data_IF_446921932624
#
_entry.id   IF_446921932624
#
_cell.length_a   1.000
_cell.length_b   1.000
_cell.length_c   1.000
_cell.angle_alpha   90.00
_cell.angle_beta   90.00
_cell.angle_gamma   90.00
#
_symmetry.space_group_name_H-M   'P 1'
#
loop_
_entity.id
_entity.type
_entity.pdbx_description
1 polymer ?
#
# COMPACT_ATOMS: atom_id res chain seq x y z
N UNK A 1 12.59 -53.80 21.53
CA UNK A 1 12.22 -52.25 21.66
C UNK A 1 13.51 -51.70 22.83
N UNK A 2 13.87 -50.14 22.26
CA UNK A 2 14.99 -49.80 22.71
C UNK A 2 16.14 -49.90 21.89
N UNK A 3 15.80 -49.08 20.43
CA UNK A 3 17.04 -48.33 20.09
C UNK A 3 16.78 -46.80 18.81
N UNK A 4 16.41 -45.73 19.75
CA UNK A 4 16.60 -44.44 19.08
C UNK A 4 16.45 -43.25 20.33
N UNK A 5 17.83 -42.74 20.49
CA UNK A 5 17.81 -42.04 21.38
C UNK A 5 18.79 -40.89 20.64
N UNK A 6 19.55 -40.96 19.95
CA UNK A 6 20.62 -40.51 19.44
C UNK A 6 20.84 -39.43 18.08
N UNK A 7 19.51 -39.10 18.18
CA UNK A 7 19.50 -37.67 16.82
C UNK A 7 18.72 -36.81 17.00
N UNK A 8 18.36 -36.42 18.32
CA UNK A 8 17.52 -35.35 18.80
C UNK A 8 18.32 -34.32 19.16
N UNK A 9 19.96 -34.23 18.82
CA UNK A 9 20.67 -33.05 19.45
C UNK A 9 21.05 -32.06 18.36
N UNK A 10 20.78 -32.68 17.09
CA UNK A 10 21.72 -31.93 15.82
C UNK A 10 21.14 -31.23 14.91
N UNK A 11 19.68 -31.35 14.73
CA UNK A 11 18.76 -30.20 14.77
C UNK A 11 18.17 -28.97 14.73
N UNK A 12 18.96 -29.02 16.46
CA UNK A 12 18.51 -28.02 16.91
C UNK A 12 19.63 -26.69 16.68
N UNK A 13 20.16 -27.14 16.79
CA UNK A 13 21.67 -26.09 16.60
C UNK A 13 21.67 -25.21 14.97
N UNK A 14 21.30 -26.01 14.08
CA UNK A 14 21.18 -24.85 13.07
C UNK A 14 19.68 -24.31 12.86
N UNK A 15 18.64 -24.93 13.33
CA UNK A 15 17.51 -23.60 13.82
C UNK A 15 17.43 -22.41 14.40
N UNK A 16 18.68 -22.59 15.58
CA UNK A 16 18.88 -21.45 16.57
C UNK A 16 19.61 -20.58 16.19
N UNK A 17 20.61 -20.39 15.06
CA UNK A 17 21.96 -19.97 14.64
C UNK A 17 21.22 -18.71 13.39
N UNK A 18 19.77 -19.02 12.96
CA UNK A 18 19.22 -18.35 11.94
C UNK A 18 18.16 -17.31 12.24
N UNK A 19 17.47 -17.84 13.53
CA UNK A 19 16.73 -16.67 14.43
C UNK A 19 17.69 -15.38 14.81
N UNK A 20 18.25 -15.49 15.65
CA UNK A 20 19.39 -14.49 16.13
C UNK A 20 20.13 -13.34 15.26
N UNK A 21 19.96 -13.52 13.84
CA UNK A 21 20.45 -12.41 13.08
C UNK A 21 18.97 -11.76 12.21
N UNK A 22 18.20 -12.01 12.85
CA UNK A 22 16.76 -11.06 12.12
C UNK A 22 15.74 -10.35 12.48
N UNK A 23 16.08 -10.46 14.36
CA UNK A 23 15.26 -9.90 15.44
C UNK A 23 14.08 -9.68 15.50
N UNK A 24 13.75 -11.19 15.08
CA UNK A 24 12.01 -11.24 15.12
C UNK A 24 11.53 -12.21 16.37
N UNK A 25 11.22 -11.87 17.56
CA UNK A 25 10.15 -12.40 18.61
C UNK A 25 9.24 -12.78 18.04
N UNK A 26 8.94 -14.52 18.48
CA UNK A 26 7.94 -15.41 17.79
C UNK A 26 6.94 -15.31 18.58
N UNK A 27 6.39 -16.51 17.78
CA UNK A 27 4.47 -17.44 18.35
C UNK A 27 3.69 -16.36 17.83
N UNK A 28 2.94 -16.78 16.78
CA UNK A 28 1.30 -17.22 16.44
C UNK A 28 1.44 -18.69 15.90
N UNK A 29 0.66 -19.60 16.88
CA UNK A 29 0.01 -20.76 16.24
C UNK A 29 -1.32 -20.49 16.26
N UNK A 30 -2.15 -21.01 15.45
CA UNK A 30 -3.83 -21.40 15.20
C UNK A 30 -4.38 -20.51 14.43
N UNK A 31 -4.56 -20.74 12.89
CA UNK A 31 -5.49 -20.39 11.98
C UNK A 31 -6.62 -21.49 11.97
N UNK A 32 -7.76 -20.97 12.57
CA UNK A 32 -8.51 -22.10 12.41
C UNK A 32 -10.18 -21.85 11.02
N UNK A 33 -10.04 -22.01 9.89
CA UNK A 33 -10.94 -22.24 9.36
C UNK A 33 -12.38 -22.38 9.91
N UNK A 34 -13.38 -20.96 9.36
CA UNK A 34 -14.94 -21.16 8.77
C UNK A 34 -15.09 -19.85 9.37
N UNK A 35 -15.70 -19.06 8.13
CA UNK A 35 -16.15 -17.69 8.19
C UNK A 35 -16.50 -16.97 6.91
N UNK A 36 -16.95 -18.01 6.02
CA UNK A 36 -17.42 -17.55 4.48
C UNK A 36 -19.14 -18.14 4.12
N UNK A 37 -19.90 -18.76 5.53
CA UNK A 37 -20.80 -18.77 5.08
C UNK A 37 -22.10 -18.33 5.78
N UNK A 38 -22.52 -17.16 5.67
CA UNK A 38 -23.85 -17.31 6.15
C UNK A 38 -24.16 -15.52 6.06
N UNK A 39 -25.33 -15.48 5.14
CA UNK A 39 -26.04 -14.12 5.19
C UNK A 39 -27.22 -14.09 4.71
N UNK A 40 -28.16 -14.12 5.59
CA UNK A 40 -29.41 -13.70 5.40
C UNK A 40 -30.18 -13.69 7.05
N UNK A 41 -30.79 -12.68 7.26
CA UNK A 41 -31.90 -12.53 8.43
C UNK A 41 -31.34 -11.78 9.66
N UNK A 42 -31.67 -10.42 9.41
CA UNK A 42 -32.59 -9.93 10.46
C UNK A 42 -32.36 -8.23 10.40
N UNK A 43 -33.40 -8.04 10.10
CA UNK A 43 -33.49 -6.17 9.99
C UNK A 43 -35.14 -6.35 10.44
N UNK A 44 -34.95 -5.86 11.49
CA UNK A 44 -35.98 -5.06 12.13
C UNK A 44 -35.77 -4.87 13.88
N UNK A 45 -35.90 -3.75 14.69
CA UNK A 45 -35.86 -2.56 13.77
C UNK A 45 -35.52 -2.09 15.22
N UNK A 46 -35.66 -0.28 14.90
CA UNK A 46 -35.68 0.73 16.05
C UNK A 46 -34.46 0.22 17.08
N UNK A 47 -33.64 1.65 17.52
CA UNK A 47 -34.10 3.25 17.66
C UNK A 47 -33.27 4.05 17.55
N UNK A 48 -33.29 5.33 17.29
CA UNK A 48 -33.16 6.34 17.16
C UNK A 48 -31.48 6.99 17.57
N UNK A 49 -30.67 7.70 17.15
CA UNK A 49 -29.41 8.24 17.96
C UNK A 49 -29.43 9.99 18.28
N UNK A 50 -29.08 10.26 19.52
CA UNK A 50 -29.19 11.66 19.59
C UNK A 50 -27.87 12.31 19.31
N UNK A 51 -28.31 13.81 18.95
CA UNK A 51 -27.33 14.68 18.15
C UNK A 51 -26.76 15.88 19.03
N UNK A 52 -25.83 15.84 18.28
CA UNK A 52 -24.77 17.61 18.62
C UNK A 52 -23.93 16.98 17.85
N UNK A 53 -23.60 18.11 16.69
CA UNK A 53 -23.25 19.64 17.27
C UNK A 53 -23.71 20.51 16.00
N UNK A 54 -24.48 21.29 16.41
CA UNK A 54 -25.39 22.22 15.69
C UNK A 54 -24.22 23.96 15.41
N UNK A 55 -23.78 23.93 13.81
CA UNK A 55 -24.18 25.28 13.30
C UNK A 55 -23.56 26.53 13.77
N UNK A 56 -22.83 26.77 12.95
CA UNK A 56 -22.37 28.58 12.77
C UNK A 56 -22.21 29.00 11.67
N UNK A 57 -23.05 29.88 11.38
CA UNK A 57 -23.44 29.80 9.86
C UNK A 57 -22.33 31.21 9.65
N UNK A 58 -21.80 31.84 8.08
CA UNK A 58 -21.56 32.81 7.43
C UNK A 58 -21.11 33.54 7.76
N UNK A 59 -20.16 34.39 6.56
CA UNK A 59 -19.89 35.47 5.70
C UNK A 59 -19.84 36.72 5.78
N UNK A 60 -19.55 37.78 4.56
CA UNK A 60 -18.84 37.98 3.78
C UNK A 60 -17.94 39.21 4.23
N UNK A 61 -17.09 39.83 3.17
CA UNK A 61 -16.77 40.91 2.66
C UNK A 61 -15.56 41.02 1.46
N UNK A 62 -15.87 41.49 1.06
CA UNK A 62 -15.10 42.27 -0.73
C UNK A 62 -14.21 42.91 -0.48
N UNK A 63 -13.24 43.08 -1.54
CA UNK A 63 -12.17 44.19 -2.47
C UNK A 63 -10.81 44.50 -1.82
N UNK A 64 -10.09 44.38 -2.69
CA UNK A 64 -9.89 45.20 -4.08
C UNK A 64 -8.60 45.51 -5.16
N UNK A 65 -8.50 45.13 -6.32
CA UNK A 65 -7.49 46.07 -6.96
C UNK A 65 -6.31 45.87 -6.89
N UNK A 66 -5.46 45.46 -8.81
CA UNK A 66 -4.49 46.25 -9.12
C UNK A 66 -2.93 45.94 -8.15
N UNK A 67 -1.73 46.33 -9.09
CA UNK A 67 -1.67 46.20 -10.57
C UNK A 67 0.27 45.53 -10.61
N UNK A 68 0.56 45.73 -12.12
CA UNK A 68 2.32 46.52 -12.48
C UNK A 68 2.96 45.53 -12.26
N UNK A 69 3.79 45.47 -13.59
CA UNK A 69 4.60 44.96 -14.15
C UNK A 69 6.38 45.22 -13.71
N UNK A 70 7.28 44.26 -14.11
CA UNK A 70 8.55 44.73 -14.89
C UNK A 70 9.46 43.62 -14.94
N UNK A 71 9.71 42.92 -16.14
CA UNK A 71 11.34 42.47 -16.81
C UNK A 71 12.17 43.72 -16.68
N UNK A 72 13.73 43.26 -17.11
CA UNK A 72 14.25 42.32 -17.52
C UNK A 72 15.64 42.47 -17.87
N UNK A 73 16.76 41.48 -17.62
CA UNK A 73 17.79 41.19 -18.61
C UNK A 73 18.98 40.87 -17.87
N UNK A 74 19.92 40.19 -17.85
CA UNK A 74 21.13 40.22 -18.50
C UNK A 74 22.02 38.65 -18.67
N UNK A 75 21.86 37.96 -19.52
CA UNK A 75 23.37 37.92 -20.94
C UNK A 75 24.29 37.25 -20.58
N UNK A 76 24.89 36.36 -20.72
CA UNK A 76 26.37 36.13 -21.37
C UNK A 76 26.89 34.70 -21.14
N UNK A 77 26.86 33.95 -22.17
CA UNK A 77 28.19 32.80 -22.24
C UNK A 77 29.04 32.86 -21.77
N UNK A 78 29.99 31.49 -21.17
CA UNK A 78 30.78 30.57 -21.75
C UNK A 78 31.67 29.50 -20.88
N UNK A 79 31.56 28.39 -21.67
CA UNK A 79 32.59 27.24 -21.60
C UNK A 79 33.30 27.12 -20.19
N UNK A 80 33.35 25.51 -20.17
CA UNK A 80 34.66 24.44 -19.58
C UNK A 80 33.86 23.48 -19.57
N UNK A 81 34.25 22.65 -20.92
CA UNK A 81 34.67 20.88 -21.09
C UNK A 81 35.17 20.23 -19.76
N UNK A 82 34.83 19.34 -19.01
CA UNK A 82 35.50 17.92 -18.72
C UNK A 82 34.75 16.44 -18.78
N UNK A 83 35.38 15.67 -19.13
CA UNK A 83 34.56 14.52 -19.10
C UNK A 83 35.18 13.84 -17.98
N UNK A 84 34.36 12.46 -17.85
CA UNK A 84 34.27 11.62 -16.89
C UNK A 84 33.52 11.35 -15.30
N UNK A 85 32.65 11.30 -15.70
CA UNK A 85 32.21 10.00 -14.65
C UNK A 85 30.42 9.87 -15.05
N UNK A 86 29.98 8.69 -16.28
CA UNK A 86 29.47 8.44 -17.28
C UNK A 86 28.80 6.82 -16.04
N UNK A 87 28.85 6.86 -14.97
CA UNK A 87 28.23 5.53 -14.69
C UNK A 87 27.55 5.98 -12.79
N UNK A 88 27.34 7.60 -12.60
CA UNK A 88 26.73 8.24 -11.63
C UNK A 88 26.09 9.20 -12.02
N UNK A 89 24.80 9.53 -12.84
CA UNK A 89 24.06 10.11 -12.70
C UNK A 89 23.11 10.02 -13.93
N UNK A 90 22.20 9.36 -13.17
CA UNK A 90 20.76 9.04 -13.82
C UNK A 90 19.77 10.41 -12.94
N UNK A 91 19.13 11.34 -13.73
CA UNK A 91 18.26 12.20 -12.87
C UNK A 91 17.29 11.77 -12.41
N UNK A 92 17.32 11.88 -10.68
CA UNK A 92 16.87 11.15 -10.10
C UNK A 92 15.20 12.05 -10.44
N UNK A 93 14.41 11.53 -10.65
CA UNK A 93 12.82 12.32 -11.03
C UNK A 93 11.66 12.73 -9.77
N UNK A 94 11.73 14.06 -9.71
CA UNK A 94 10.68 14.56 -8.88
C UNK A 94 9.36 13.49 -8.52
N UNK A 95 9.75 12.55 -8.15
CA UNK A 95 7.91 12.09 -7.93
C UNK A 95 6.94 12.57 -6.53
N UNK A 96 8.03 13.38 -5.85
CA UNK A 96 7.33 14.24 -4.44
C UNK A 96 6.03 14.66 -4.96
N UNK A 97 5.28 15.22 -5.74
CA UNK A 97 4.07 15.69 -5.79
C UNK A 97 3.12 14.66 -6.66
N UNK A 98 3.55 13.63 -6.52
CA UNK A 98 2.48 12.47 -7.05
C UNK A 98 1.50 12.01 -6.13
N UNK A 99 0.50 11.73 -6.16
CA UNK A 99 -0.81 11.55 -5.26
C UNK A 99 -1.60 10.78 -6.05
N UNK A 100 -2.08 9.63 -5.39
CA UNK A 100 -2.83 8.22 -5.63
C UNK A 100 -4.22 8.79 -6.14
N UNK A 101 -4.59 8.48 -7.70
CA UNK A 101 -5.33 8.29 -8.20
C UNK A 101 -6.74 7.53 -7.74
N UNK A 102 -8.11 8.06 -8.30
CA UNK A 102 -9.14 7.22 -8.01
C UNK A 102 -9.07 5.63 -8.16
N UNK A 103 -8.19 5.56 -9.73
CA UNK A 103 -8.66 4.02 -10.16
C UNK A 103 -7.68 2.98 -8.92
N UNK A 104 -6.51 3.95 -8.82
CA UNK A 104 -5.42 2.84 -7.14
C UNK A 104 -6.73 2.92 -6.70
N UNK A 105 -6.96 3.80 -5.99
CA UNK A 105 -8.07 3.76 -4.52
C UNK A 105 -8.65 2.54 -4.90
N UNK A 106 -9.66 2.91 -5.74
CA UNK A 106 -10.65 1.84 -5.97
C UNK A 106 -10.24 0.45 -5.98
N UNK A 107 -8.92 -0.09 -6.89
CA UNK A 107 -8.22 -1.42 -6.96
C UNK A 107 -7.92 -1.80 -5.32
N UNK A 108 -7.46 -0.91 -4.71
CA UNK A 108 -6.93 -1.13 -2.75
C UNK A 108 -8.35 -1.36 -2.08
N UNK A 109 -9.18 -0.66 -2.75
CA UNK A 109 -10.93 -0.56 -1.69
C UNK A 109 -11.90 -1.86 -2.16
N UNK A 110 -11.55 -2.57 -3.13
CA UNK A 110 -12.08 -3.88 -3.79
C UNK A 110 -11.20 -5.46 -3.74
N UNK A 111 -9.85 -5.10 -3.19
CA UNK A 111 -9.31 -6.11 -2.83
C UNK A 111 -9.36 -6.37 -1.23
N UNK A 112 -9.46 -4.87 -0.68
CA UNK A 112 -9.63 -5.15 0.78
C UNK A 112 -10.62 -5.35 1.17
N UNK A 113 -12.00 -5.16 0.72
CA UNK A 113 -13.20 -4.86 1.09
C UNK A 113 -13.84 -4.20 2.54
N UNK A 114 -15.09 -3.57 2.41
CA UNK A 114 -15.29 -2.51 3.31
C UNK A 114 -16.34 -3.57 4.82
N UNK A 115 -15.81 -3.24 5.78
CA UNK A 115 -16.44 -3.61 6.83
C UNK A 115 -16.51 -2.43 7.65
N UNK A 116 -18.29 -1.70 8.29
CA UNK A 116 -19.02 -1.06 9.16
C UNK A 116 -18.87 -1.24 10.21
N UNK A 117 -19.14 -2.31 10.96
CA UNK A 117 -19.24 -2.47 12.31
C UNK A 117 -17.51 -3.27 12.46
N UNK A 118 -16.75 -3.03 13.64
CA UNK A 118 -15.90 -3.56 14.16
C UNK A 118 -15.79 -5.61 13.81
N UNK A 119 -14.98 -6.05 13.15
CA UNK A 119 -14.73 -7.22 13.33
C UNK A 119 -13.66 -7.52 14.38
N UNK A 120 -13.48 -9.14 14.77
CA UNK A 120 -12.16 -9.48 15.15
C UNK A 120 -11.53 -10.53 14.73
N UNK A 121 -10.42 -10.74 14.87
CA UNK A 121 -9.74 -11.70 13.02
C UNK A 121 -8.38 -11.81 14.14
N UNK A 122 -8.13 -13.17 14.07
CA UNK A 122 -6.79 -13.37 14.91
C UNK A 122 -6.43 -12.80 15.92
N UNK A 123 -7.07 -12.21 16.44
CA UNK A 123 -7.66 -11.60 18.07
C UNK A 123 -7.11 -10.00 18.21
N UNK A 124 -7.36 -9.19 17.26
CA UNK A 124 -7.09 -7.97 16.79
C UNK A 124 -8.68 -7.63 16.22
N UNK A 125 -8.73 -6.19 16.18
CA UNK A 125 -10.01 -5.44 15.94
C UNK A 125 -9.78 -4.99 14.24
N UNK A 126 -10.75 -4.88 13.73
CA UNK A 126 -10.66 -4.18 12.26
C UNK A 126 -11.72 -3.63 12.10
N UNK A 127 -11.49 -2.32 11.57
CA UNK A 127 -13.20 -1.76 10.47
C UNK A 127 -12.80 -1.12 9.34
N UNK A 128 -13.41 -0.63 8.52
CA UNK A 128 -13.60 0.07 7.28
C UNK A 128 -12.61 -0.89 6.57
N UNK A 129 -11.64 -0.34 5.99
CA UNK A 129 -11.07 -1.31 4.67
C UNK A 129 -9.65 -1.89 5.41
N UNK A 130 -9.74 -2.85 6.20
CA UNK A 130 -9.23 -3.72 7.13
C UNK A 130 -7.92 -2.57 8.04
N UNK A 131 -8.56 -1.59 8.69
CA UNK A 131 -7.79 -1.14 9.42
C UNK A 131 -7.90 -1.16 10.66
N UNK A 132 -6.92 -1.40 11.75
CA UNK A 132 -7.04 -1.76 12.80
C UNK A 132 -6.10 -0.70 14.00
N UNK A 133 -5.39 0.16 13.37
CA UNK A 133 -4.93 1.21 14.32
C UNK A 133 -5.77 1.85 15.48
N UNK A 134 -6.77 2.34 14.95
CA UNK A 134 -7.48 2.51 16.18
C UNK A 134 -9.27 1.88 16.26
N UNK A 135 -9.11 0.80 15.88
CA UNK A 135 -10.35 -0.59 15.49
C UNK A 135 -10.64 -0.64 17.31
N UNK A 136 -12.07 -0.35 18.04
CA UNK A 136 -12.15 -0.83 19.05
C UNK A 136 -13.83 -1.81 19.09
N UNK A 137 -14.22 -2.61 19.72
CA UNK A 137 -15.34 -3.27 20.22
C UNK A 137 -16.63 -2.57 19.93
N UNK A 138 -17.39 -2.35 19.52
CA UNK A 138 -18.61 -2.01 18.87
C UNK A 138 -17.98 -0.55 18.30
N UNK A 139 -17.48 -0.55 17.60
CA UNK A 139 -17.27 0.79 16.57
C UNK A 139 -17.99 0.71 15.10
N UNK A 140 -18.57 1.51 14.82
CA UNK A 140 -19.36 1.99 13.62
C UNK A 140 -18.41 3.05 12.66
N UNK A 141 -18.75 2.91 11.40
CA UNK A 141 -18.33 3.58 10.87
C UNK A 141 -19.41 3.99 9.30
N UNK A 142 -19.40 4.62 9.18
CA UNK A 142 -20.13 5.37 7.87
C UNK A 142 -19.10 5.45 6.58
N UNK A 143 -19.25 5.07 5.16
CA UNK A 143 -18.59 5.14 4.25
C UNK A 143 -17.34 6.05 3.99
N UNK A 144 -17.87 7.19 4.24
CA UNK A 144 -16.37 8.18 3.93
C UNK A 144 -15.71 8.15 5.01
N UNK A 145 -16.19 7.99 6.31
CA UNK A 145 -15.41 7.66 7.47
C UNK A 145 -14.06 6.47 7.31
N UNK A 146 -15.04 5.28 6.70
CA UNK A 146 -13.87 4.62 6.44
C UNK A 146 -12.95 4.64 5.43
N UNK A 147 -13.49 5.53 3.89
CA UNK A 147 -12.50 6.22 3.03
C UNK A 147 -11.49 7.44 3.72
N UNK A 148 -11.66 7.91 4.68
CA UNK A 148 -10.50 8.72 4.88
C UNK A 148 -9.49 7.78 5.90
N UNK A 149 -10.28 6.80 6.95
CA UNK A 149 -9.32 6.15 7.57
C UNK A 149 -8.64 5.50 6.50
N UNK A 150 -9.01 4.49 4.89
CA UNK A 150 -8.41 3.96 4.39
C UNK A 150 -7.36 4.69 3.39
N UNK A 151 -7.17 6.05 3.64
CA UNK A 151 -6.47 7.00 2.84
C UNK A 151 -5.30 7.48 4.26
N UNK A 152 -5.85 7.59 5.22
CA UNK A 152 -4.39 7.81 6.42
C UNK A 152 -3.65 6.55 6.35
N UNK A 153 -4.43 5.49 6.23
CA UNK A 153 -3.50 4.17 6.39
C UNK A 153 -2.66 3.87 5.12
N UNK A 154 -2.82 4.55 4.03
CA UNK A 154 -1.88 4.90 2.77
C UNK A 154 -1.31 5.38 2.47
N UNK A 155 -1.28 6.82 3.37
CA UNK A 155 0.00 7.98 3.61
C UNK A 155 0.90 7.27 3.42
N UNK A 156 1.85 6.14 4.64
CA UNK A 156 3.30 5.89 4.72
C UNK A 156 3.24 4.72 3.21
N UNK A 157 2.57 4.52 2.68
CA UNK A 157 3.06 4.07 1.15
C UNK A 157 3.03 4.61 0.08
N UNK A 158 2.35 5.46 0.25
CA UNK A 158 2.47 6.41 -1.09
C UNK A 158 3.65 7.17 -0.91
N UNK A 159 4.57 7.97 0.53
CA UNK A 159 5.36 8.30 1.03
C UNK A 159 6.91 7.54 0.24
N UNK A 160 6.61 6.11 0.63
CA UNK A 160 7.30 4.91 0.50
C UNK A 160 8.24 4.67 -0.86
N UNK A 161 6.89 4.79 -1.74
CA UNK A 161 6.82 4.70 -3.48
C UNK A 161 7.72 6.16 -4.15
N UNK A 162 6.95 7.04 -3.38
CA UNK A 162 7.95 8.73 -4.21
C UNK A 162 9.31 8.40 -3.84
N UNK A 163 9.31 7.91 -2.08
CA UNK A 163 11.07 8.27 -2.36
C UNK A 163 11.79 7.01 -2.46
N UNK A 164 11.20 5.84 -2.88
CA UNK A 164 11.87 4.83 -3.27
C UNK A 164 12.42 4.73 -5.05
N UNK A 165 11.02 5.47 -5.37
CA UNK A 165 11.20 4.85 -7.00
C UNK A 165 11.93 6.19 -7.63
N UNK A 166 12.77 6.12 -8.25
CA UNK A 166 13.74 7.49 -8.93
C UNK A 166 13.93 7.42 -10.17
N UNK A 167 12.92 6.86 -10.88
CA UNK A 167 12.26 6.81 -12.42
C UNK A 167 11.22 7.72 -12.46
N UNK A 168 11.00 8.57 -13.79
CA UNK A 168 10.03 9.19 -13.70
C UNK A 168 8.58 8.30 -13.54
N UNK A 169 7.28 9.00 -13.22
CA UNK A 169 5.98 8.44 -13.21
C UNK A 169 5.27 8.98 -13.43
N UNK A 170 4.03 8.70 -14.07
CA UNK A 170 2.77 9.06 -14.50
C UNK A 170 1.78 8.92 -13.06
N UNK A 171 0.48 9.95 -13.34
CA UNK A 171 -0.25 9.38 -12.12
C UNK A 171 -0.90 7.53 -12.42
N UNK A 172 -0.87 6.72 -13.23
CA UNK A 172 -1.66 5.50 -13.53
C UNK A 172 -0.69 4.50 -12.47
N UNK A 173 0.98 4.91 -13.50
CA UNK A 173 2.36 3.92 -12.97
C UNK A 173 2.32 4.29 -11.77
N UNK A 174 2.19 5.67 -10.89
CA UNK A 174 2.26 5.50 -9.68
C UNK A 174 1.00 5.40 -8.48
N UNK A 175 -0.12 5.05 -8.83
CA UNK A 175 -0.83 4.52 -8.21
C UNK A 175 -1.33 3.01 -8.43
N UNK A 176 -0.72 2.64 -9.33
CA UNK A 176 -0.83 0.78 -9.47
C UNK A 176 0.22 0.47 -8.82
N UNK A 177 1.67 1.47 -8.39
CA UNK A 177 3.01 0.84 -7.89
C UNK A 177 2.19 1.12 -6.31
N UNK A 178 1.27 2.14 -5.54
CA UNK A 178 0.77 2.15 -4.86
C UNK A 178 0.02 1.14 -3.74
N UNK A 179 -0.91 0.99 -5.13
CA UNK A 179 -1.69 -0.44 -4.55
C UNK A 179 -0.81 -1.92 -4.51
N UNK A 180 0.40 -1.98 -5.57
CA UNK A 180 1.08 -3.09 -5.01
C UNK A 180 1.93 -2.99 -4.37
N UNK A 181 2.62 -2.14 -3.51
CA UNK A 181 3.37 -1.81 -2.42
C UNK A 181 2.33 -1.93 -1.32
N UNK A 182 1.32 -1.12 -1.21
CA UNK A 182 0.49 -1.90 -0.13
C UNK A 182 0.28 -3.51 0.20
N UNK A 183 0.05 -4.37 -0.73
CA UNK A 183 -0.26 -5.66 -0.58
C UNK A 183 1.11 -6.50 -0.48
N UNK A 184 2.26 -5.86 -0.56
CA UNK A 184 3.62 -6.93 -0.93
C UNK A 184 3.82 -6.58 0.62
N UNK A 185 4.01 -5.27 1.30
CA UNK A 185 4.70 -4.43 1.94
C UNK A 185 5.93 -3.12 1.62
N UNK A 186 5.77 -2.02 1.64
CA UNK A 186 6.69 -1.35 0.99
C UNK A 186 7.83 -1.61 1.19
N UNK A 187 8.76 -2.38 2.21
CA UNK A 187 10.01 -2.84 2.60
C UNK A 187 10.13 -3.76 1.65
N UNK A 188 9.44 -4.70 1.09
CA UNK A 188 9.35 -6.37 0.06
C UNK A 188 9.25 -5.72 -1.29
N UNK A 189 8.93 -4.25 -1.48
CA UNK A 189 8.42 -3.58 -2.46
C UNK A 189 9.96 -3.39 -3.30
N UNK A 190 10.68 -2.80 -2.57
CA UNK A 190 11.76 -2.63 -2.86
C UNK A 190 12.95 -3.75 -3.65
N UNK A 191 12.61 -5.02 -3.31
CA UNK A 191 13.46 -6.68 -3.53
C UNK A 191 12.29 -7.54 -5.02
N UNK A 192 11.25 -6.24 -5.08
CA UNK A 192 10.58 -6.97 -6.13
C UNK A 192 11.43 -6.69 -7.88
N UNK A 193 11.39 -7.84 -8.39
CA UNK A 193 11.13 -7.57 -9.54
C UNK A 193 10.31 -6.47 -10.78
N UNK A 194 9.18 -6.28 -10.03
CA UNK A 194 8.57 -4.79 -10.11
C UNK A 194 9.75 -3.68 -10.25
N UNK A 195 10.24 -3.66 -9.32
CA UNK A 195 10.89 -2.23 -8.72
C UNK A 195 12.22 -2.51 -9.89
N UNK A 196 12.92 -3.27 -9.63
CA UNK A 196 14.24 -3.60 -10.48
C UNK A 196 14.07 -3.20 -11.96
N UNK A 197 12.88 -3.91 -12.62
CA UNK A 197 12.77 -3.65 -14.08
C UNK A 197 12.19 -2.27 -14.17
N UNK A 198 11.73 -1.59 -12.75
CA UNK A 198 10.66 -0.15 -13.69
C UNK A 198 12.43 0.87 -13.28
N UNK A 199 12.79 0.90 -12.04
CA UNK A 199 14.18 1.62 -11.99
C UNK A 199 15.24 1.50 -13.47
N UNK A 200 15.49 0.36 -13.88
CA UNK A 200 15.80 -0.35 -14.78
C UNK A 200 15.10 0.46 -16.67
N UNK A 201 14.42 1.12 -16.49
CA UNK A 201 13.29 2.22 -17.85
C UNK A 201 12.80 0.58 -18.20
N UNK A 202 12.37 -0.63 -17.98
CA UNK A 202 11.52 -1.22 -18.43
C UNK A 202 10.42 -1.96 -18.08
N UNK A 203 9.56 -0.52 -18.51
CA UNK A 203 8.24 -0.61 -17.87
C UNK A 203 7.27 -1.63 -18.56
N UNK A 204 7.47 -2.44 -19.61
CA UNK A 204 6.68 -3.64 -19.93
C UNK A 204 7.30 -4.97 -19.04
N UNK A 205 8.48 -5.55 -18.93
CA UNK A 205 8.59 -6.00 -17.71
C UNK A 205 8.28 -5.64 -16.32
N UNK A 206 8.57 -4.51 -15.70
CA UNK A 206 7.86 -4.59 -14.81
C UNK A 206 6.49 -4.62 -14.49
N UNK A 207 5.47 -4.41 -15.66
CA UNK A 207 4.59 -4.77 -15.43
C UNK A 207 4.04 -6.43 -15.95
N UNK A 208 5.05 -7.46 -16.31
CA UNK A 208 4.77 -8.27 -16.64
C UNK A 208 4.98 -9.09 -15.35
N UNK A 209 5.98 -8.41 -14.12
CA UNK A 209 6.41 -8.70 -12.86
C UNK A 209 5.34 -8.74 -12.17
N UNK A 210 4.58 -7.66 -12.03
CA UNK A 210 3.35 -7.62 -11.36
C UNK A 210 1.91 -8.53 -11.70
N UNK A 211 2.05 -8.97 -12.89
CA UNK A 211 1.30 -10.14 -12.99
C UNK A 211 1.51 -11.46 -11.99
N UNK A 212 3.29 -11.95 -11.54
CA UNK A 212 3.53 -12.74 -11.38
C UNK A 212 3.14 -12.73 -9.73
N UNK A 213 3.14 -11.99 -9.52
CA UNK A 213 2.86 -11.95 -7.79
C UNK A 213 1.62 -12.07 -7.10
N UNK A 214 1.50 -13.54 -7.59
CA UNK A 214 0.40 -14.14 -6.97
C UNK A 214 0.03 -15.42 -6.23
N UNK A 215 1.12 -15.05 -5.62
CA UNK A 215 1.55 -16.19 -4.74
C UNK A 215 1.06 -15.65 -3.24
N UNK A 216 0.34 -16.17 -2.25
CA UNK A 216 0.14 -16.19 -0.80
C UNK A 216 1.09 -17.24 0.09
N UNK A 217 1.43 -16.76 1.59
CA UNK A 217 1.75 -18.40 2.40
C UNK A 217 0.40 -18.39 3.35
N UNK A 218 -0.11 -19.96 2.90
CA UNK A 218 -0.96 -20.38 3.41
C UNK A 218 -0.70 -21.83 3.81
N UNK A 219 -0.44 -21.50 5.81
CA UNK A 219 -0.25 -22.65 6.65
C UNK A 219 0.75 -22.98 6.03
N UNK A 220 1.93 -22.43 5.53
CA UNK A 220 3.34 -23.04 5.12
C UNK A 220 3.84 -23.19 3.96
N UNK A 221 2.75 -23.15 3.06
CA UNK A 221 2.80 -23.17 1.93
C UNK A 221 2.46 -22.35 0.38
N UNK A 222 2.97 -21.99 0.19
CA UNK A 222 3.37 -20.76 -0.90
C UNK A 222 2.27 -21.21 -2.15
N UNK A 223 1.05 -20.95 -2.34
CA UNK A 223 -0.08 -20.81 -3.05
C UNK A 223 -0.80 -19.84 -3.66
N UNK A 224 -1.39 -20.13 -4.92
CA UNK A 224 -1.80 -18.88 -5.61
C UNK A 224 -3.11 -19.03 -5.25
N UNK A 225 -3.25 -17.27 -5.41
CA UNK A 225 -4.79 -17.20 -5.06
C UNK A 225 -5.38 -16.41 -6.11
N UNK A 226 -7.18 -16.48 -6.78
CA UNK A 226 -7.47 -15.91 -7.42
C UNK A 226 -7.59 -14.41 -6.76
N UNK A 227 -7.83 -14.16 -5.68
CA UNK A 227 -7.82 -12.55 -5.60
C UNK A 227 -6.70 -12.07 -5.72
N UNK A 228 -5.50 -12.45 -5.76
CA UNK A 228 -4.29 -11.79 -5.71
C UNK A 228 -4.20 -11.74 -7.44
N UNK A 229 -4.44 -12.64 -8.31
CA UNK A 229 -4.39 -12.85 -9.79
C UNK A 229 -5.53 -12.09 -9.93
N UNK A 230 -6.89 -11.46 -10.21
CA UNK A 230 -7.76 -10.74 -10.15
C UNK A 230 -7.26 -9.02 -9.51
N UNK A 231 -6.25 -8.89 -8.72
CA UNK A 231 -5.44 -7.75 -8.26
C UNK A 231 -4.60 -7.23 -9.12
N UNK A 232 -3.73 -8.18 -9.43
CA UNK A 232 -2.45 -8.05 -10.64
C UNK A 232 -2.39 -8.06 -11.49
N UNK A 233 -3.45 -8.13 -12.16
CA UNK A 233 -3.85 -7.56 -14.01
C UNK A 233 -4.87 -6.35 -13.49
N UNK A 234 -5.65 -5.76 -12.95
CA UNK A 234 -6.10 -4.81 -12.33
C UNK A 234 -4.78 -3.47 -12.23
N UNK A 235 -3.77 -3.67 -11.66
CA UNK A 235 -2.56 -2.65 -11.17
C UNK A 235 -2.21 -2.96 -12.61
N UNK A 236 -1.68 -3.90 -13.22
CA UNK A 236 -1.03 -4.17 -14.63
C UNK A 236 -1.59 -2.95 -15.48
N UNK A 237 -3.17 -3.26 -15.74
CA UNK A 237 -3.94 -3.05 -16.67
C UNK A 237 -4.10 -1.37 -16.09
N UNK A 238 -4.11 -0.96 -15.06
CA UNK A 238 -3.57 0.81 -14.97
C UNK A 238 -2.42 1.01 -14.96
N UNK A 239 -1.53 0.44 -14.64
CA UNK A 239 -0.12 0.86 -15.02
C UNK A 239 0.68 1.06 -16.05
N UNK A 240 -0.08 0.07 -17.27
CA UNK A 240 0.26 0.43 -18.65
C UNK A 240 -0.46 1.62 -19.28
N UNK A 241 -1.38 2.17 -19.19
CA UNK A 241 -1.98 3.38 -18.83
C UNK A 241 -1.72 4.33 -19.10
N UNK A 242 -1.49 4.94 -20.56
CA UNK A 242 -0.55 6.02 -20.74
C UNK A 242 -1.54 7.48 -20.47
N UNK A 243 -0.93 8.68 -20.08
CA UNK A 243 -1.68 9.79 -19.36
C UNK A 243 -2.68 10.42 -19.96
#
# INVERSE_FOLDING_TARGET
MRLAFLFGLSLFAVGALVAERYGLPGTVTGVTDKGFDKIEGLIAGTERPPAAFAAAAEEPVEDSTQDEASTPAATAALSASTTTDAARNMPTADNSAMSLNGDGLEIIKTSRGLTLSATIDDGDWHIGYAHTATAIEGQTLTVPQAEDLLLTDLEPVQDGVRRMVTVPLNENEYAALVSFAESVGVENFGQTDVYRNLQNGKRDAAAEALSQHTLANVNGELVQMSSLVERRERERALFMTQP
#
